data_IF_852159840650
#
_entry.id   IF_852159840650
#
_cell.length_a   1.000
_cell.length_b   1.000
_cell.length_c   1.000
_cell.angle_alpha   90.00
_cell.angle_beta   90.00
_cell.angle_gamma   90.00
#
_symmetry.space_group_name_H-M   'P 1'
#
loop_
_entity.id
_entity.type
_entity.pdbx_description
1 polymer ?
#
# COMPACT_ATOMS: atom_id res chain seq x y z
N UNK A 1 -21.81 12.79 6.15
CA UNK A 1 -20.47 11.76 6.45
C UNK A 1 -19.66 12.06 7.10
N UNK A 2 -19.07 12.23 8.54
CA UNK A 2 -17.63 12.62 8.96
C UNK A 2 -16.72 11.69 9.53
N UNK A 3 -16.21 10.98 8.96
CA UNK A 3 -15.79 9.70 8.90
C UNK A 3 -14.16 9.91 8.13
N UNK A 4 -12.89 9.99 8.75
CA UNK A 4 -11.65 10.24 8.54
C UNK A 4 -10.77 7.97 8.26
N UNK A 5 -10.02 8.60 7.14
CA UNK A 5 -9.38 7.31 7.18
C UNK A 5 -7.79 6.68 7.11
N UNK A 6 -7.56 6.09 7.84
CA UNK A 6 -5.85 5.78 8.22
C UNK A 6 -5.12 5.71 6.21
N UNK A 7 -4.18 6.15 5.94
CA UNK A 7 -3.69 6.20 4.48
C UNK A 7 -2.59 4.77 4.88
N UNK A 8 -2.33 4.03 3.98
CA UNK A 8 -1.18 2.81 3.76
C UNK A 8 -0.83 3.67 2.36
N UNK A 9 0.41 3.37 2.72
CA UNK A 9 1.49 3.73 1.05
C UNK A 9 2.10 2.76 0.50
N UNK A 10 2.04 2.16 -0.38
CA UNK A 10 2.81 0.61 -0.87
C UNK A 10 3.95 1.87 -2.15
N UNK A 11 4.82 1.31 -2.01
CA UNK A 11 6.25 1.82 -2.85
C UNK A 11 6.94 0.53 -3.38
N UNK A 12 6.80 0.85 -4.93
CA UNK A 12 6.77 -0.66 -5.04
C UNK A 12 7.70 -1.25 -7.19
N UNK A 13 8.46 -1.61 -7.18
CA UNK A 13 8.59 -1.74 -8.87
C UNK A 13 7.33 -1.76 -9.64
N UNK A 14 7.56 -0.81 -10.68
CA UNK A 14 6.34 -0.63 -11.74
C UNK A 14 5.34 -2.41 -11.93
N UNK A 15 4.34 -2.07 -11.87
CA UNK A 15 3.30 -3.50 -11.95
C UNK A 15 1.90 -2.75 -12.92
N UNK A 16 1.87 -3.67 -13.75
CA UNK A 16 0.38 -3.37 -14.51
C UNK A 16 -0.15 -3.67 -13.48
N UNK A 17 -0.29 -3.91 -12.76
CA UNK A 17 -1.59 -4.45 -11.74
C UNK A 17 -1.45 -3.61 -10.43
N UNK A 18 -2.70 -3.54 -9.63
CA UNK A 18 -2.67 -2.85 -8.50
C UNK A 18 -2.06 -3.84 -7.39
N UNK A 19 -0.52 -3.17 -6.74
CA UNK A 19 -0.18 -4.33 -6.14
C UNK A 19 0.25 -3.04 -4.22
N UNK A 20 -0.56 -3.19 -3.63
CA UNK A 20 -0.43 -2.49 -2.29
C UNK A 20 0.80 -2.89 -1.18
N UNK A 21 1.73 -3.47 -1.90
CA UNK A 21 2.91 -3.91 -0.84
C UNK A 21 2.45 -5.43 -0.43
N UNK A 22 0.97 -6.05 -0.68
CA UNK A 22 1.62 -7.24 -0.43
C UNK A 22 -0.35 -7.89 -1.47
N UNK A 23 -0.24 -9.18 -1.43
CA UNK A 23 -1.75 -9.46 -1.91
C UNK A 23 -2.76 -9.98 -0.67
N UNK A 24 -4.07 -9.68 -1.60
CA UNK A 24 -5.33 -9.66 -0.82
C UNK A 24 -6.14 -11.28 -1.51
N UNK A 25 -6.21 -12.14 -0.75
CA UNK A 25 -6.09 -13.74 -1.52
C UNK A 25 -6.97 -14.40 -0.44
N UNK A 26 -8.35 -14.64 -0.76
CA UNK A 26 -8.89 -15.76 -0.04
C UNK A 26 -8.39 -17.24 0.13
N UNK A 27 -7.83 -17.53 -0.72
CA UNK A 27 -7.23 -18.62 -0.66
C UNK A 27 -5.93 -19.69 0.24
N UNK A 28 -6.44 -20.36 0.91
CA UNK A 28 -5.19 -20.96 1.97
C UNK A 28 -3.92 -21.05 1.16
N UNK A 29 -2.46 -21.42 1.86
CA UNK A 29 -1.26 -22.22 1.11
C UNK A 29 -1.75 -23.54 0.78
N UNK A 30 -1.74 -23.72 -0.63
CA UNK A 30 -1.37 -25.21 -1.30
C UNK A 30 -1.07 -26.55 -0.23
N UNK A 31 -1.49 -27.29 -0.04
CA UNK A 31 -0.21 -28.70 -0.13
C UNK A 31 0.70 -28.40 -0.92
N UNK A 32 1.94 -28.93 0.02
CA UNK A 32 3.12 -28.86 -0.57
C UNK A 32 4.18 -28.02 -1.33
N UNK A 33 3.19 -26.45 -0.99
CA UNK A 33 3.59 -25.17 -1.06
C UNK A 33 4.91 -25.01 0.11
N UNK A 34 6.39 -24.29 -0.51
CA UNK A 34 6.92 -24.11 0.48
C UNK A 34 7.96 -22.73 0.38
N UNK A 35 8.87 -22.39 0.93
CA UNK A 35 9.77 -20.72 0.53
C UNK A 35 9.04 -19.96 0.52
N UNK A 36 9.46 -18.90 -0.09
CA UNK A 36 8.77 -17.88 -0.14
C UNK A 36 7.18 -17.47 -0.51
N UNK A 37 6.74 -18.64 -1.57
CA UNK A 37 5.13 -18.57 -2.10
C UNK A 37 4.42 -18.77 -0.83
N UNK A 38 5.04 -20.29 -0.01
CA UNK A 38 3.95 -20.02 0.77
C UNK A 38 3.73 -19.19 1.99
N UNK A 39 5.00 -18.60 2.04
CA UNK A 39 4.84 -17.33 3.40
C UNK A 39 4.08 -16.13 2.53
N UNK A 40 4.10 -15.59 1.29
CA UNK A 40 3.64 -14.65 0.73
C UNK A 40 1.45 -15.10 0.84
N UNK A 41 1.36 -15.95 0.21
CA UNK A 41 0.40 -17.23 0.31
C UNK A 41 -0.39 -16.71 1.89
N UNK A 42 0.15 -17.62 2.81
CA UNK A 42 0.07 -17.37 4.15
C UNK A 42 -0.47 -16.10 4.50
N UNK A 43 0.37 -15.00 4.31
CA UNK A 43 -0.33 -13.29 4.68
C UNK A 43 -0.85 -12.91 3.80
N UNK A 44 -1.06 -13.58 2.59
CA UNK A 44 -2.49 -12.90 1.86
C UNK A 44 -3.52 -13.53 2.11
N UNK A 45 -3.69 -14.68 2.65
CA UNK A 45 -4.80 -15.21 3.06
C UNK A 45 -5.35 -14.78 4.64
N UNK A 46 -3.73 -15.14 5.64
CA UNK A 46 -4.19 -14.31 6.61
C UNK A 46 -4.72 -12.88 6.76
N UNK A 47 -4.36 -11.86 6.15
CA UNK A 47 -5.28 -10.63 5.50
C UNK A 47 -6.52 -10.48 5.50
N UNK A 48 -6.50 -11.39 4.46
CA UNK A 48 -8.30 -11.31 3.62
C UNK A 48 -8.79 -12.43 4.83
N UNK A 49 -8.85 -13.16 5.16
CA UNK A 49 -9.38 -13.65 6.29
C UNK A 49 -10.14 -12.44 7.74
N UNK A 50 -8.78 -12.27 8.32
CA UNK A 50 -8.73 -11.49 9.20
C UNK A 50 -9.80 -10.34 8.97
N UNK A 51 -9.51 -9.36 7.83
CA UNK A 51 -10.06 -8.26 7.00
C UNK A 51 -11.94 -8.31 6.96
N UNK A 52 -11.92 -9.46 6.75
CA UNK A 52 -13.54 -9.81 5.88
C UNK A 52 -14.11 -10.12 7.29
N UNK A 53 -13.75 -10.20 8.43
CA UNK A 53 -14.08 -11.20 9.17
C UNK A 53 -15.42 -10.39 10.11
N UNK A 54 -16.40 -10.63 10.11
CA UNK A 54 -17.25 -10.55 11.30
C UNK A 54 -16.72 -9.90 12.64
N UNK A 55 -15.98 -10.82 12.89
CA UNK A 55 -15.53 -10.73 14.88
C UNK A 55 -14.28 -10.38 14.65
N UNK A 56 -13.62 -10.54 13.69
CA UNK A 56 -12.00 -10.47 13.41
C UNK A 56 -11.07 -9.22 14.14
N UNK A 57 -9.90 -9.19 14.48
CA UNK A 57 -9.53 -7.84 14.68
C UNK A 57 -9.40 -6.67 13.69
N UNK A 58 -9.45 -6.87 12.70
CA UNK A 58 -9.87 -5.50 11.57
C UNK A 58 -11.61 -5.54 11.63
N UNK A 59 -11.89 -5.78 12.37
CA UNK A 59 -13.89 -6.00 12.25
C UNK A 59 -13.93 -3.93 12.25
N UNK A 60 -14.96 -3.70 10.85
CA UNK A 60 -15.08 -2.37 10.89
C UNK A 60 -14.00 -1.49 10.50
N UNK A 61 -12.96 -2.17 10.72
CA UNK A 61 -11.36 -1.50 9.77
C UNK A 61 -12.30 -0.74 8.72
N UNK A 62 -11.46 0.16 8.71
CA UNK A 62 -11.26 1.00 6.75
C UNK A 62 -10.08 1.91 6.33
N UNK A 63 -9.42 1.66 5.74
CA UNK A 63 -8.06 2.42 5.30
C UNK A 63 -8.48 2.53 3.83
N UNK A 64 -7.94 4.20 3.73
CA UNK A 64 -7.36 4.19 1.82
C UNK A 64 -5.32 3.17 1.76
N UNK A 65 -5.71 2.79 1.02
CA UNK A 65 -4.57 1.97 0.38
C UNK A 65 -4.20 2.52 -0.88
N UNK A 66 -2.70 3.32 -0.62
CA UNK A 66 -2.58 4.09 -2.18
C UNK A 66 -1.07 3.25 -2.97
N UNK A 67 -1.10 3.03 -3.97
CA UNK A 67 -0.17 2.40 -4.71
C UNK A 67 0.67 3.27 -5.49
N UNK A 68 2.01 4.00 -5.42
CA UNK A 68 2.46 4.63 -6.19
C UNK A 68 2.99 4.54 -7.18
N UNK A 69 3.20 4.94 -8.57
CA UNK A 69 4.03 4.84 -9.41
C UNK A 69 5.01 5.75 -9.72
N UNK A 70 6.48 6.13 -9.65
CA UNK A 70 7.01 6.61 -9.59
C UNK A 70 8.34 6.94 -10.58
N UNK A 71 8.20 6.39 -11.96
CA UNK A 71 9.05 5.96 -12.84
C UNK A 71 10.36 7.04 -13.18
N UNK A 72 11.06 6.81 -13.68
CA UNK A 72 12.12 7.66 -14.13
C UNK A 72 12.85 7.47 -15.64
N UNK A 73 13.24 8.25 -16.16
CA UNK A 73 14.05 7.94 -17.41
C UNK A 73 14.82 6.32 -17.31
N UNK A 74 15.61 6.22 -16.72
CA UNK A 74 16.64 5.21 -16.02
C UNK A 74 16.18 4.18 -15.36
N UNK A 75 15.46 4.42 -14.63
CA UNK A 75 14.90 3.35 -13.30
C UNK A 75 12.98 3.26 -13.56
N UNK A 76 12.38 1.76 -12.74
CA UNK A 76 11.22 1.70 -13.00
C UNK A 76 10.37 2.36 -11.90
N UNK A 77 11.74 2.94 -11.05
CA UNK A 77 11.13 3.62 -9.34
C UNK A 77 12.23 4.64 -9.57
N UNK A 78 11.68 5.80 -8.85
CA UNK A 78 12.91 6.93 -8.01
C UNK A 78 13.08 6.59 -6.79
N UNK A 79 12.40 5.49 -5.97
CA UNK A 79 13.19 5.41 -4.68
C UNK A 79 12.10 6.40 -3.75
N UNK A 80 11.19 6.90 -4.45
CA UNK A 80 10.76 7.87 -4.00
C UNK A 80 11.72 9.03 -2.98
N UNK A 81 12.80 9.20 -3.42
CA UNK A 81 13.64 10.20 -3.21
C UNK A 81 13.89 11.14 -4.09
N UNK A 82 14.21 12.17 -3.59
CA UNK A 82 14.82 13.65 -4.50
C UNK A 82 16.09 13.68 -4.66
N UNK A 83 16.41 13.33 -5.74
CA UNK A 83 17.63 14.25 -6.22
C UNK A 83 17.71 14.91 -7.76
N UNK A 84 19.00 15.39 -8.27
CA UNK A 84 18.97 16.40 -8.83
C UNK A 84 18.89 15.79 -10.57
N UNK A 85 19.16 14.75 -10.41
CA UNK A 85 18.93 14.09 -11.98
C UNK A 85 17.20 13.57 -12.19
N UNK A 86 16.81 13.22 -11.13
CA UNK A 86 15.38 12.74 -11.39
C UNK A 86 14.35 13.58 -10.87
N UNK A 87 14.75 14.57 -10.11
CA UNK A 87 13.75 15.38 -9.32
C UNK A 87 13.40 15.20 -8.06
N UNK A 88 12.13 16.31 -7.32
CA UNK A 88 11.88 15.96 -5.93
C UNK A 88 10.80 15.02 -6.11
N UNK A 89 10.73 13.76 -6.24
CA UNK A 89 10.06 12.67 -5.99
C UNK A 89 9.32 12.97 -4.52
N UNK A 90 10.24 12.25 -3.72
CA UNK A 90 10.02 12.72 -2.41
C UNK A 90 9.18 13.32 -1.49
N UNK A 91 9.78 14.78 -2.12
CA UNK A 91 9.24 15.96 -1.65
C UNK A 91 7.63 16.38 -2.42
N UNK A 92 7.75 16.02 -3.27
CA UNK A 92 6.17 15.97 -4.32
C UNK A 92 5.31 14.88 -4.05
N UNK A 93 5.68 13.30 -3.53
CA UNK A 93 5.27 12.03 -3.08
C UNK A 93 4.60 13.13 -2.09
N UNK A 94 5.14 13.60 -0.70
CA UNK A 94 5.03 14.10 0.40
C UNK A 94 4.29 14.84 0.72
N UNK A 95 4.52 16.26 0.49
CA UNK A 95 3.69 17.82 0.61
C UNK A 95 2.66 18.12 -0.86
N UNK A 96 2.70 17.26 -1.91
CA UNK A 96 1.27 17.36 -2.66
C UNK A 96 0.62 16.09 -3.29
N UNK A 97 0.88 15.08 -3.55
CA UNK A 97 0.29 14.04 -3.69
C UNK A 97 0.09 13.64 -2.64
N UNK A 98 0.08 13.60 -1.66
CA UNK A 98 -0.90 12.36 -0.51
C UNK A 98 -1.83 13.99 0.37
N UNK A 99 -1.09 14.55 0.41
CA UNK A 99 -2.18 15.84 1.16
C UNK A 99 -3.75 15.76 -0.03
N UNK A 100 -3.41 15.74 -1.20
CA UNK A 100 -4.25 15.69 -2.05
C UNK A 100 -5.11 15.06 -2.20
N UNK A 101 -4.96 13.48 -1.68
CA UNK A 101 -5.57 12.53 -1.72
C UNK A 101 -6.35 12.03 -0.19
N UNK A 102 -5.48 12.53 0.78
CA UNK A 102 -6.19 12.26 1.99
C UNK A 102 -7.31 13.95 2.05
N UNK A 103 -7.02 15.04 1.07
CA UNK A 103 -7.84 15.74 1.25
C UNK A 103 -9.58 15.45 0.23
N UNK A 104 -8.86 14.94 -1.03
CA UNK A 104 -10.04 14.37 -1.49
C UNK A 104 -10.90 13.18 -0.94
N UNK A 105 -9.93 11.91 -0.23
CA UNK A 105 -10.90 10.55 -0.13
C UNK A 105 -11.18 10.71 1.50
N UNK A 106 -11.24 11.75 2.17
CA UNK A 106 -11.43 11.89 3.35
C UNK A 106 -10.11 11.25 4.62
N UNK A 107 -8.69 10.83 3.95
CA UNK A 107 -8.09 10.54 4.91
C UNK A 107 -7.54 11.83 6.63
N UNK A 108 -7.01 11.13 7.26
CA UNK A 108 -6.52 11.59 8.71
C UNK A 108 -5.44 12.96 8.35
N UNK A 109 -4.94 13.03 7.35
CA UNK A 109 -4.32 14.87 6.79
C UNK A 109 -3.19 14.94 7.51
N UNK A 110 -2.42 13.63 8.46
CA UNK A 110 -1.72 14.07 9.67
C UNK A 110 -0.30 13.30 9.01
N UNK A 111 -0.16 13.13 7.57
CA UNK A 111 1.05 12.95 6.59
C UNK A 111 2.20 11.90 7.23
N UNK A 112 1.82 10.89 8.04
CA UNK A 112 2.90 10.39 8.17
C UNK A 112 1.85 9.20 8.81
N UNK A 113 2.08 7.86 7.73
CA UNK A 113 2.06 6.35 8.46
C UNK A 113 2.70 5.42 7.74
N UNK A 114 4.20 5.28 8.17
CA UNK A 114 5.04 4.43 7.48
C UNK A 114 4.20 2.92 7.02
N UNK A 115 4.12 2.65 5.90
CA UNK A 115 3.67 2.00 5.16
C UNK A 115 3.64 0.20 5.61
N UNK A 116 2.57 -0.58 5.87
CA UNK A 116 2.99 -1.93 6.43
C UNK A 116 2.65 -2.74 4.54
N UNK A 117 3.38 -3.57 4.93
CA UNK A 117 3.97 -4.54 3.83
C UNK A 117 4.65 -4.00 2.70
#
# INVERSE_FOLDING_TARGET
PTATYPLVIAHGHFSDVFVPGGRFDPSPPQPGQSGYAYIDQLYAYYLYRNWTSPTGPFRGARALVVSIKHPVPFFDDSYAVDSVNVGPYGSAIMTELLPAIEKKYRGIGQGWAPGLL
#
